data_IF_157725950401
#
_entry.id   IF_157725950401
#
_cell.length_a   1.000
_cell.length_b   1.000
_cell.length_c   1.000
_cell.angle_alpha   90.00
_cell.angle_beta   90.00
_cell.angle_gamma   90.00
#
_symmetry.space_group_name_H-M   'P 1'
#
loop_
_entity.id
_entity.type
_entity.pdbx_description
1 polymer ?
#
# COMPACT_ATOMS: atom_id res chain seq x y z
N UNK A 1 -5.90 -14.29 22.25
CA UNK A 1 -6.14 -12.91 21.78
C UNK A 1 -4.79 -12.30 20.84
N UNK A 2 -4.71 -12.53 19.41
CA UNK A 2 -3.99 -11.49 18.73
C UNK A 2 -4.66 -10.00 19.44
N UNK A 3 -3.20 -9.24 19.08
CA UNK A 3 -2.80 -7.44 19.37
C UNK A 3 -2.84 -7.46 18.39
N UNK A 4 -3.45 -5.88 17.71
CA UNK A 4 -2.86 -5.26 16.84
C UNK A 4 -2.24 -4.06 17.24
N UNK A 5 -0.89 -3.45 16.80
CA UNK A 5 -0.46 -2.48 17.10
C UNK A 5 -0.75 -1.25 16.16
N UNK A 6 -1.34 -0.36 15.94
CA UNK A 6 -1.20 0.60 15.27
C UNK A 6 -0.34 1.51 15.62
N UNK A 7 0.30 1.77 14.57
CA UNK A 7 1.54 2.44 14.26
C UNK A 7 1.32 3.80 12.95
N UNK A 8 1.59 4.83 13.61
CA UNK A 8 1.18 6.21 12.54
C UNK A 8 1.36 5.96 11.36
N UNK A 9 1.26 6.72 10.37
CA UNK A 9 1.98 6.75 9.19
C UNK A 9 2.69 7.21 8.96
N UNK A 10 3.24 8.29 9.73
CA UNK A 10 4.81 9.08 10.35
C UNK A 10 6.10 8.22 10.37
N UNK A 11 5.78 7.39 11.46
CA UNK A 11 6.22 6.25 11.99
C UNK A 11 6.73 5.21 10.73
N UNK A 12 5.60 4.58 10.47
CA UNK A 12 5.65 3.31 9.08
C UNK A 12 6.54 3.77 7.93
N UNK A 13 6.70 5.36 7.31
CA UNK A 13 6.78 5.46 6.11
C UNK A 13 8.37 5.59 6.62
N UNK A 14 8.45 5.71 8.09
CA UNK A 14 10.00 6.42 8.59
C UNK A 14 11.21 5.65 8.06
N UNK A 15 11.05 3.85 8.00
CA UNK A 15 12.07 3.23 8.02
C UNK A 15 12.59 3.11 6.39
N UNK A 16 11.80 4.06 5.40
CA UNK A 16 11.93 3.95 4.06
C UNK A 16 12.44 5.27 3.12
N UNK A 17 13.18 6.25 4.48
CA UNK A 17 13.36 7.32 4.69
C UNK A 17 12.37 8.50 2.69
N UNK A 18 11.26 8.39 2.23
CA UNK A 18 10.63 8.62 1.67
C UNK A 18 10.55 10.16 1.03
N UNK A 19 11.06 10.19 0.05
CA UNK A 19 10.79 12.00 -0.53
C UNK A 19 9.61 12.56 -0.39
N UNK A 20 9.30 14.13 0.37
CA UNK A 20 8.53 14.74 0.14
C UNK A 20 7.77 14.92 -0.85
N UNK A 21 6.99 14.53 -1.04
CA UNK A 21 6.11 15.11 -2.13
C UNK A 21 5.99 16.19 -2.84
N UNK A 22 6.18 16.65 -3.86
CA UNK A 22 6.09 18.58 -4.64
C UNK A 22 4.25 18.82 -3.99
N UNK A 23 4.11 20.01 -4.10
CA UNK A 23 2.80 20.36 -4.10
C UNK A 23 1.89 19.87 -5.52
N UNK A 24 2.21 19.56 -6.46
CA UNK A 24 1.50 19.59 -7.38
C UNK A 24 1.29 17.76 -7.88
N UNK A 25 2.26 17.12 -7.11
CA UNK A 25 2.00 15.65 -6.77
C UNK A 25 1.20 15.73 -5.70
N UNK A 26 0.70 16.52 -4.81
CA UNK A 26 -0.13 16.04 -3.71
C UNK A 26 -1.54 16.69 -4.80
N UNK A 27 -1.84 17.96 -5.25
CA UNK A 27 -2.71 17.94 -5.90
C UNK A 27 -3.26 17.27 -7.06
N UNK A 28 -2.19 16.63 -7.59
CA UNK A 28 -2.81 15.79 -8.36
C UNK A 28 -3.94 14.34 -7.81
N UNK A 29 -2.69 14.20 -6.79
CA UNK A 29 -3.55 12.80 -6.13
C UNK A 29 -4.64 13.20 -5.20
N UNK A 30 -4.87 14.21 -4.62
CA UNK A 30 -6.34 14.72 -4.50
C UNK A 30 -7.09 15.04 -5.61
N UNK A 31 -6.90 14.93 -6.86
CA UNK A 31 -7.88 14.22 -8.01
C UNK A 31 -8.21 13.30 -8.11
N UNK A 32 -7.00 11.90 -8.27
CA UNK A 32 -7.23 10.66 -8.08
C UNK A 32 -8.31 10.04 -7.03
N UNK A 33 -7.98 11.04 -5.65
CA UNK A 33 -8.50 10.35 -4.62
C UNK A 33 -10.32 10.98 -4.87
N UNK A 34 -10.51 11.95 -5.06
CA UNK A 34 -11.91 12.66 -5.66
C UNK A 34 -12.45 11.64 -6.60
N UNK A 35 -11.74 11.54 -8.09
CA UNK A 35 -12.35 10.76 -8.98
C UNK A 35 -12.82 9.34 -8.21
N UNK A 36 -11.86 8.40 -7.26
CA UNK A 36 -12.26 7.24 -6.80
C UNK A 36 -13.42 7.64 -5.71
N UNK A 37 -13.59 8.19 -4.90
CA UNK A 37 -15.02 8.68 -4.32
C UNK A 37 -16.04 8.45 -4.79
N UNK A 38 -15.85 9.46 -6.18
CA UNK A 38 -17.41 9.99 -6.80
C UNK A 38 -17.61 8.53 -7.50
N UNK A 39 -16.68 7.90 -8.08
CA UNK A 39 -16.92 6.61 -8.95
C UNK A 39 -17.67 5.23 -7.83
N UNK A 40 -16.93 5.17 -6.28
CA UNK A 40 -17.11 4.48 -5.91
C UNK A 40 -18.50 3.45 -5.38
N UNK A 41 -19.76 5.04 -5.59
CA UNK A 41 -21.11 4.41 -5.20
C UNK A 41 -21.63 4.16 -6.21
N UNK A 42 -20.90 4.42 -7.76
CA UNK A 42 -21.92 3.71 -8.61
C UNK A 42 -22.06 2.48 -9.18
N UNK A 43 -21.93 1.47 -8.53
CA UNK A 43 -21.85 0.19 -8.44
C UNK A 43 -21.35 -0.40 -7.32
N UNK A 44 -22.03 -0.73 -6.72
CA UNK A 44 -21.79 -1.31 -5.02
C UNK A 44 -21.06 -3.14 -5.29
N UNK A 45 -20.84 -3.79 -6.45
CA UNK A 45 -20.26 -4.51 -6.42
C UNK A 45 -18.59 -4.88 -6.20
N UNK A 46 -18.34 -5.95 -5.69
CA UNK A 46 -16.93 -5.87 -5.49
C UNK A 46 -16.06 -5.98 -6.52
N UNK A 47 -16.51 -6.81 -7.37
CA UNK A 47 -15.22 -6.51 -8.77
C UNK A 47 -15.57 -5.03 -9.39
N UNK A 48 -16.42 -4.34 -9.13
CA UNK A 48 -16.41 -2.91 -9.64
C UNK A 48 -15.40 -2.14 -8.93
N UNK A 49 -15.43 -2.53 -7.52
CA UNK A 49 -14.75 -1.73 -6.55
C UNK A 49 -13.07 -1.79 -6.52
N UNK A 50 -12.83 -3.24 -7.12
CA UNK A 50 -11.64 -4.01 -7.34
C UNK A 50 -11.17 -3.06 -8.63
N UNK A 51 -11.66 -3.14 -9.60
CA UNK A 51 -11.17 -2.02 -11.07
C UNK A 51 -10.80 -0.65 -10.43
N UNK A 52 -12.22 0.35 -9.66
CA UNK A 52 -11.51 1.51 -9.60
C UNK A 52 -10.25 1.87 -8.19
N UNK A 53 -10.47 0.40 -7.47
CA UNK A 53 -8.75 0.71 -6.48
C UNK A 53 -7.76 0.35 -7.16
N UNK A 54 -7.63 -0.67 -8.16
CA UNK A 54 -6.76 -0.63 -9.48
C UNK A 54 -6.31 0.42 -10.46
N UNK A 55 -7.41 1.16 -10.75
CA UNK A 55 -7.23 2.21 -11.49
C UNK A 55 -6.48 3.49 -10.49
N UNK A 56 -7.32 3.84 -9.25
CA UNK A 56 -6.42 4.42 -8.57
C UNK A 56 -4.96 4.25 -8.63
N UNK A 57 -4.83 3.19 -8.60
CA UNK A 57 -3.24 2.69 -7.68
C UNK A 57 -2.40 3.05 -8.83
N UNK A 58 -3.09 2.60 -9.79
CA UNK A 58 -2.14 2.72 -11.60
C UNK A 58 -1.65 4.36 -12.05
N UNK A 59 -3.24 4.83 -12.16
CA UNK A 59 -2.63 6.54 -12.33
C UNK A 59 -1.75 7.07 -11.25
N UNK A 60 -2.13 6.84 -10.07
CA UNK A 60 -1.53 7.62 -8.92
C UNK A 60 0.13 7.21 -8.97
N UNK A 61 0.38 5.74 -9.25
CA UNK A 61 1.90 5.48 -9.09
C UNK A 61 2.42 4.93 -10.36
N UNK A 62 1.52 4.56 -10.94
CA UNK A 62 1.54 3.46 -12.13
C UNK A 62 1.91 1.69 -11.62
N UNK A 63 1.49 1.77 -10.49
CA UNK A 63 1.68 0.11 -10.17
C UNK A 63 1.23 -0.56 -11.04
N UNK A 64 1.67 -1.84 -11.30
CA UNK A 64 1.38 -2.68 -12.30
C UNK A 64 -0.01 -3.66 -11.39
N UNK A 65 -1.09 -3.24 -11.65
CA UNK A 65 -2.33 -4.16 -10.84
C UNK A 65 -2.85 -4.85 -11.41
N UNK A 66 -2.79 -6.53 -11.25
CA UNK A 66 -3.86 -7.67 -11.81
C UNK A 66 -4.70 -7.97 -10.84
N UNK A 67 -5.95 -8.39 -11.64
CA UNK A 67 -6.93 -9.21 -10.81
C UNK A 67 -6.24 -10.84 -11.10
N UNK A 68 -6.00 -11.69 -9.97
CA UNK A 68 -5.60 -12.94 -10.64
C UNK A 68 -6.57 -13.74 -9.91
N UNK A 69 -7.04 -14.81 -10.37
CA UNK A 69 -8.16 -16.03 -9.98
C UNK A 69 -8.32 -16.69 -8.85
N UNK A 70 -7.03 -15.87 -7.96
CA UNK A 70 -7.34 -16.29 -6.65
C UNK A 70 -6.89 -15.48 -5.71
N UNK A 71 -6.48 -13.82 -6.16
CA UNK A 71 -6.74 -12.65 -5.16
C UNK A 71 -7.88 -11.53 -5.55
N UNK A 72 -8.40 -10.37 -4.66
CA UNK A 72 -8.76 -9.89 -5.40
C UNK A 72 -8.07 -8.73 -6.15
N UNK A 73 -6.72 -8.52 -5.86
CA UNK A 73 -5.78 -7.50 -6.51
C UNK A 73 -4.26 -7.67 -6.07
N UNK A 74 -3.21 -8.01 -7.02
CA UNK A 74 -1.66 -7.58 -6.80
C UNK A 74 -1.23 -6.77 -7.19
N UNK A 75 -0.01 -5.93 -6.94
CA UNK A 75 0.93 -5.48 -7.40
C UNK A 75 2.01 -6.33 -7.98
N UNK A 76 2.90 -6.32 -9.02
CA UNK A 76 3.06 -7.05 -9.67
C UNK A 76 4.67 -6.11 -9.86
N UNK A 77 5.94 -7.19 -9.83
CA UNK A 77 7.25 -6.42 -10.21
C UNK A 77 7.74 -7.59 -11.04
N UNK A 78 8.23 -7.26 -12.46
CA UNK A 78 8.02 -8.34 -13.04
C UNK A 78 7.23 -9.85 -13.08
N UNK A 79 7.67 -10.99 -12.78
CA UNK A 79 6.13 -12.10 -13.04
C UNK A 79 6.19 -12.24 -11.23
N UNK A 80 6.71 -11.39 -10.26
CA UNK A 80 6.48 -11.72 -8.99
C UNK A 80 5.38 -10.68 -8.58
N UNK A 81 4.91 -11.01 -7.53
CA UNK A 81 3.75 -10.74 -6.59
C UNK A 81 4.60 -9.99 -5.25
N UNK A 82 4.64 -8.91 -5.52
CA UNK A 82 5.41 -8.25 -4.80
C UNK A 82 4.15 -6.88 -2.78
N UNK A 83 2.64 -6.97 -3.84
CA UNK A 83 1.44 -6.68 -2.99
C UNK A 83 0.67 -7.50 -2.93
N UNK A 84 -0.04 -7.99 -1.95
CA UNK A 84 -1.20 -8.88 -1.52
C UNK A 84 -2.45 -7.47 -1.42
N UNK A 85 -3.46 -7.37 -2.41
CA UNK A 85 -4.71 -6.45 -1.80
C UNK A 85 -5.99 -7.28 -2.05
N UNK A 86 -6.70 -7.09 -0.68
CA UNK A 86 -8.03 -7.68 -0.30
C UNK A 86 -9.21 -6.84 -0.89
N UNK A 87 -10.22 -6.42 -1.00
CA UNK A 87 -10.90 -5.39 -1.55
C UNK A 87 -12.40 -5.96 -1.44
N UNK A 88 -13.14 -5.15 -0.70
CA UNK A 88 -14.54 -5.23 -0.29
C UNK A 88 -14.99 -4.35 -0.10
N UNK A 89 -16.52 -4.44 -1.24
CA UNK A 89 -17.43 -3.61 -1.09
C UNK A 89 -17.87 -2.20 0.13
N UNK A 90 -18.21 -1.67 0.14
CA UNK A 90 -18.27 -0.61 0.04
C UNK A 90 -19.69 -0.80 1.56
N UNK A 91 -20.52 -1.69 0.81
CA UNK A 91 -21.84 -2.47 1.87
C UNK A 91 -21.65 -3.44 2.49
N UNK A 92 -20.01 -4.02 2.09
CA UNK A 92 -19.70 -5.68 3.16
C UNK A 92 -19.15 -5.15 4.27
N UNK A 93 -20.33 -4.62 5.48
CA UNK A 93 -19.69 -4.35 6.67
C UNK A 93 -19.72 -5.49 7.22
N UNK A 94 -20.02 -6.32 6.84
CA UNK A 94 -19.60 -8.18 8.06
C UNK A 94 -18.89 -8.63 7.78
N UNK A 95 -17.99 -8.14 6.67
CA UNK A 95 -16.39 -9.03 6.15
C UNK A 95 -15.80 -8.26 6.57
N UNK A 96 -15.62 -6.88 6.25
CA UNK A 96 -14.30 -5.73 6.83
C UNK A 96 -14.28 -5.50 7.98
N UNK A 97 -13.08 -4.89 8.26
CA UNK A 97 -13.09 -4.40 9.80
C UNK A 97 -13.95 -3.59 10.25
N UNK A 98 -13.98 -3.45 11.77
CA UNK A 98 -15.56 -3.09 12.06
C UNK A 98 -15.04 -1.47 12.55
N UNK A 99 -13.94 -1.07 12.78
CA UNK A 99 -13.49 0.03 13.53
C UNK A 99 -11.56 -0.37 12.91
N UNK A 100 -11.26 1.32 13.00
CA UNK A 100 -10.43 1.20 12.86
C UNK A 100 -8.52 0.94 13.86
N UNK A 101 -9.39 -0.06 15.16
CA UNK A 101 -8.42 -0.13 15.85
C UNK A 101 -8.32 -1.78 16.01
N UNK A 102 -9.43 -2.53 15.34
CA UNK A 102 -8.93 -4.28 15.29
C UNK A 102 -9.38 -4.43 13.61
N UNK A 103 -8.11 -4.81 12.75
CA UNK A 103 -8.72 -5.33 11.89
C UNK A 103 -9.04 -6.73 11.52
N UNK A 104 -8.92 -7.22 12.35
CA UNK A 104 -9.27 -8.95 12.23
C UNK A 104 -10.72 -8.95 11.76
N UNK A 105 -10.96 -9.53 10.63
CA UNK A 105 -12.60 -9.72 10.13
C UNK A 105 -12.06 -10.74 8.99
N UNK A 106 -13.24 -11.62 8.08
CA UNK A 106 -13.08 -11.79 7.25
C UNK A 106 -12.02 -11.37 6.42
N UNK A 107 -11.53 -10.48 5.88
CA UNK A 107 -11.13 -9.76 4.91
C UNK A 107 -9.97 -10.34 5.08
N UNK A 108 -9.54 -10.31 7.13
CA UNK A 108 -8.43 -10.03 7.22
C UNK A 108 -7.85 -11.49 6.97
N UNK A 109 -8.70 -12.69 7.34
CA UNK A 109 -8.18 -14.14 7.63
C UNK A 109 -8.28 -14.47 5.99
N UNK A 110 -9.09 -14.25 4.68
CA UNK A 110 -8.96 -14.44 3.22
C UNK A 110 -7.09 -13.77 3.05
N UNK A 111 -7.19 -12.56 3.76
CA UNK A 111 -5.48 -11.98 3.31
C UNK A 111 -4.46 -13.26 3.99
N UNK A 112 -4.93 -13.51 5.19
CA UNK A 112 -3.87 -14.20 6.02
C UNK A 112 -3.89 -15.83 5.02
N UNK A 113 -4.77 -16.12 3.92
CA UNK A 113 -5.52 -17.35 3.74
C UNK A 113 -4.48 -17.16 2.38
N UNK A 114 -4.68 -16.56 1.63
CA UNK A 114 -3.55 -15.77 0.37
C UNK A 114 -2.15 -15.57 0.58
N UNK A 115 -1.85 -14.83 1.64
CA UNK A 115 -0.34 -14.83 1.92
C UNK A 115 0.51 -16.35 2.37
N UNK A 116 -0.14 -16.88 2.66
CA UNK A 116 0.34 -18.66 3.29
C UNK A 116 0.48 -19.47 2.45
N UNK A 117 -0.50 -18.95 0.85
CA UNK A 117 -0.09 -19.49 -0.32
C UNK A 117 0.95 -19.00 -0.93
N UNK A 118 1.01 -17.98 -1.15
CA UNK A 118 2.02 -17.11 -2.27
C UNK A 118 3.52 -17.11 -1.36
N UNK A 119 3.61 -17.55 -0.24
CA UNK A 119 4.40 -17.69 0.27
C UNK A 119 5.40 -19.24 0.11
N UNK A 120 4.65 -19.95 -0.60
CA UNK A 120 5.23 -21.45 -1.15
C UNK A 120 6.11 -20.91 -2.07
N UNK A 121 5.98 -20.34 -2.48
CA UNK A 121 6.88 -20.18 -4.41
C UNK A 121 7.29 -18.62 -4.54
N UNK A 122 6.86 -17.71 -3.15
CA UNK A 122 7.41 -16.03 -3.41
C UNK A 122 7.63 -15.44 -2.09
N UNK A 123 8.94 -15.13 -2.18
CA UNK A 123 9.90 -14.76 -1.20
C UNK A 123 9.76 -13.44 -1.67
N UNK A 124 9.42 -12.68 -2.20
CA UNK A 124 9.30 -11.32 -2.52
C UNK A 124 8.18 -10.36 -2.31
N UNK A 125 7.12 -10.90 -1.33
CA UNK A 125 6.43 -10.31 -0.88
C UNK A 125 6.71 -9.02 0.37
N UNK A 126 6.19 -8.02 0.21
CA UNK A 126 6.24 -7.08 0.54
C UNK A 126 5.49 -6.13 1.89
N UNK A 127 4.21 -6.06 1.72
CA UNK A 127 3.05 -5.45 2.54
C UNK A 127 1.43 -6.39 1.35
N UNK A 128 0.87 -6.73 2.76
CA UNK A 128 -0.42 -7.08 2.27
C UNK A 128 -1.66 -5.92 2.81
N UNK A 129 -2.50 -4.99 2.04
CA UNK A 129 -3.14 -4.69 1.84
C UNK A 129 -4.92 -5.10 2.00
N UNK A 130 -6.04 -4.45 3.36
CA UNK A 130 -7.29 -5.14 3.43
C UNK A 130 -7.48 -3.76 3.06
N UNK A 131 -8.68 -3.38 2.06
CA UNK A 131 -9.20 -2.19 1.66
C UNK A 131 -10.51 -1.85 0.89
N UNK A 132 -11.34 -0.70 1.56
CA UNK A 132 -12.26 -0.40 0.23
C UNK A 132 -11.68 0.77 -0.44
N UNK A 133 -13.03 1.43 -0.71
CA UNK A 133 -12.95 3.06 -1.35
C UNK A 133 -12.58 3.61 -0.87
N UNK A 134 -12.85 3.96 0.49
CA UNK A 134 -12.58 4.55 2.12
C UNK A 134 -11.44 4.64 2.84
N UNK A 135 -11.28 3.20 3.07
CA UNK A 135 -10.49 2.72 3.92
C UNK A 135 -9.37 2.15 4.05
N UNK A 136 -8.39 1.94 4.46
CA UNK A 136 -7.57 0.79 3.72
C UNK A 136 -6.20 0.27 5.13
N UNK A 137 -6.22 -1.02 5.22
CA UNK A 137 -5.27 -1.17 6.75
C UNK A 137 -4.24 -2.04 5.65
N UNK A 138 -2.74 -1.84 6.20
CA UNK A 138 -1.52 -1.98 5.36
C UNK A 138 -0.34 -2.87 6.71
N UNK A 139 -0.16 -3.66 6.58
CA UNK A 139 0.96 -4.74 7.00
C UNK A 139 2.08 -5.61 6.54
N UNK A 140 3.05 -5.16 6.97
CA UNK A 140 4.22 -5.71 6.60
C UNK A 140 4.78 -6.97 6.66
N UNK A 141 4.74 -7.71 5.32
CA UNK A 141 4.65 -9.12 4.97
C UNK A 141 5.64 -9.86 6.30
N UNK A 142 6.90 -9.33 6.61
CA UNK A 142 7.44 -9.74 7.39
C UNK A 142 7.06 -9.79 8.72
N UNK A 143 6.36 -9.33 9.18
CA UNK A 143 5.40 -9.33 10.36
C UNK A 143 4.47 -10.37 10.03
N UNK A 144 4.17 -10.66 9.43
CA UNK A 144 2.78 -11.96 9.08
C UNK A 144 4.16 -13.58 8.67
N UNK A 145 5.03 -13.41 8.09
CA UNK A 145 5.73 -14.26 8.32
C UNK A 145 6.48 -14.97 9.56
N UNK A 146 6.88 -13.69 10.29
CA UNK A 146 6.91 -13.80 11.65
C UNK A 146 6.22 -14.78 12.60
N UNK A 147 4.82 -14.40 12.45
CA UNK A 147 3.90 -14.80 13.08
C UNK A 147 2.94 -15.77 12.36
N UNK A 148 2.84 -15.78 11.58
CA UNK A 148 1.90 -17.14 10.75
C UNK A 148 2.73 -18.08 10.69
N UNK A 149 3.67 -17.86 9.09
CA UNK A 149 4.30 -18.88 8.92
C UNK A 149 4.95 -20.30 9.54
N UNK A 150 5.21 -20.13 10.85
CA UNK A 150 5.56 -20.84 11.76
C UNK A 150 4.60 -21.42 12.99
N UNK A 151 3.61 -20.71 12.94
CA UNK A 151 2.46 -21.28 13.89
C UNK A 151 1.72 -22.33 13.35
N UNK A 152 2.17 -23.62 14.89
CA UNK A 152 1.25 -24.76 14.48
C UNK A 152 -0.01 -24.79 13.75
N UNK A 153 -0.43 -23.96 14.72
CA UNK A 153 -2.15 -23.86 14.47
C UNK A 153 -2.82 -23.75 13.20
N UNK A 154 -2.50 -21.88 12.91
CA UNK A 154 -2.24 -21.68 11.41
C UNK A 154 -1.93 -22.42 10.61
N UNK A 155 -0.59 -23.07 10.44
CA UNK A 155 -0.62 -24.36 9.34
C UNK A 155 -0.81 -25.52 8.89
N UNK A 156 -1.51 -25.96 10.40
CA UNK A 156 -2.72 -27.27 10.29
C UNK A 156 -4.02 -26.75 9.56
N UNK A 157 -4.60 -25.61 9.84
CA UNK A 157 -5.54 -24.93 9.63
C UNK A 157 -5.69 -24.62 7.71
N UNK A 158 -4.55 -24.29 7.53
CA UNK A 158 -4.08 -23.57 5.98
C UNK A 158 -4.10 -24.79 4.92
N UNK A 159 -3.29 -26.35 5.83
CA UNK A 159 -3.21 -27.46 5.05
C UNK A 159 -4.56 -28.44 4.58
N UNK A 160 -5.63 -28.07 5.59
CA UNK A 160 -6.67 -28.74 6.10
C UNK A 160 -7.43 -28.19 5.04
N UNK A 161 -7.36 -26.61 4.63
CA UNK A 161 -7.87 -26.37 3.66
C UNK A 161 -7.53 -26.17 1.93
N UNK A 162 -6.10 -25.71 1.65
CA UNK A 162 -5.15 -25.80 0.92
C UNK A 162 -5.02 -27.10 0.64
N UNK A 163 -4.63 -27.84 0.86
CA UNK A 163 -4.33 -29.26 0.51
C UNK A 163 -5.29 -30.68 0.73
N UNK A 164 -6.89 -29.78 0.97
CA UNK A 164 -7.34 -31.13 1.26
C UNK A 164 -7.05 -31.99 2.35
N UNK A 165 -6.88 -31.80 3.69
CA UNK A 165 -6.73 -32.82 4.85
C UNK A 165 -7.23 -32.59 5.59
N UNK A 166 -8.31 -31.74 5.57
CA UNK A 166 -9.20 -31.76 6.59
C UNK A 166 -10.40 -32.88 5.93
N UNK A 167 -11.49 -33.04 7.21
CA UNK A 167 -13.11 -33.39 6.25
C UNK A 167 -13.49 -32.20 6.25
N UNK A 168 -13.81 -31.37 6.23
CA UNK A 168 -14.00 -29.84 5.62
C UNK A 168 -13.09 -29.11 5.07
N UNK A 169 -12.77 -28.87 3.91
CA UNK A 169 -11.70 -28.56 2.96
C UNK A 169 -12.41 -27.00 2.81
N UNK A 170 -13.30 -26.28 3.22
CA UNK A 170 -14.09 -25.06 2.44
C UNK A 170 -13.15 -23.75 3.14
N UNK A 171 -12.63 -22.86 2.52
CA UNK A 171 -12.38 -21.66 2.45
C UNK A 171 -12.81 -20.77 3.50
N UNK A 172 -14.45 -21.26 3.70
CA UNK A 172 -15.41 -20.70 4.69
C UNK A 172 -14.66 -21.01 6.34
N UNK A 173 -15.02 -22.70 6.37
CA UNK A 173 -14.03 -23.30 7.60
C UNK A 173 -12.63 -22.86 8.41
N UNK A 174 -11.55 -22.34 7.32
CA UNK A 174 -10.30 -22.20 7.59
C UNK A 174 -11.03 -20.47 7.97
N UNK A 175 -11.49 -19.55 7.59
CA UNK A 175 -11.93 -18.24 8.04
C UNK A 175 -12.40 -18.03 9.78
N UNK A 176 -13.18 -19.32 9.98
CA UNK A 176 -13.89 -19.59 10.98
C UNK A 176 -13.11 -19.65 12.14
N UNK A 177 -12.83 -20.66 11.73
CA UNK A 177 -11.48 -21.64 12.40
C UNK A 177 -10.60 -20.34 13.07
N UNK A 178 -9.55 -20.07 11.65
CA UNK A 178 -8.70 -19.01 11.88
C UNK A 178 -9.20 -17.69 12.93
N UNK A 179 -10.40 -17.06 13.07
CA UNK A 179 -10.70 -16.04 13.64
C UNK A 179 -11.21 -16.45 14.86
N UNK A 180 -11.49 -17.60 14.86
CA UNK A 180 -11.59 -17.58 16.36
C UNK A 180 -9.97 -17.84 17.16
N UNK A 181 -9.49 -18.73 16.71
CA UNK A 181 -7.40 -19.42 17.28
C UNK A 181 -7.37 -17.77 17.28
N UNK A 182 -6.70 -16.91 16.27
CA UNK A 182 -6.62 -15.58 16.61
C UNK A 182 -7.49 -14.78 17.85
N UNK A 183 -8.66 -14.88 18.07
CA UNK A 183 -9.12 -14.21 18.88
C UNK A 183 -8.94 -14.51 20.46
N UNK A 184 -8.74 -15.89 20.66
CA UNK A 184 -8.83 -16.72 21.94
C UNK A 184 -7.77 -17.02 22.16
N UNK A 185 -6.65 -17.89 21.06
CA UNK A 185 -5.44 -19.07 21.76
C UNK A 185 -4.16 -17.99 21.24
N UNK A 186 -4.79 -17.15 20.08
CA UNK A 186 -3.14 -16.66 19.97
C UNK A 186 -2.75 -15.67 20.39
N UNK A 187 -1.04 -15.82 20.63
CA UNK A 187 -0.11 -14.53 21.51
C UNK A 187 0.53 -14.01 20.38
N UNK A 188 0.16 -12.62 19.94
CA UNK A 188 1.23 -12.07 19.21
C UNK A 188 0.72 -10.65 19.24
N UNK A 189 1.58 -10.18 18.68
CA UNK A 189 1.40 -8.45 18.78
C UNK A 189 2.05 -8.16 16.83
N UNK A 190 0.90 -7.53 15.90
CA UNK A 190 0.64 -7.49 14.66
C UNK A 190 0.71 -6.26 14.62
N UNK A 191 2.01 -5.65 13.82
CA UNK A 191 1.88 -3.92 13.74
C UNK A 191 1.25 -3.63 12.49
N UNK A 192 0.35 -2.46 12.38
CA UNK A 192 0.15 -2.39 11.27
C UNK A 192 -0.39 -0.84 10.94
N UNK A 193 -1.03 -0.38 9.85
CA UNK A 193 -0.86 1.22 9.87
C UNK A 193 -2.43 0.91 8.99
N UNK A 194 -2.92 2.41 9.07
CA UNK A 194 -4.38 2.59 8.70
C UNK A 194 -5.07 3.87 8.06
N UNK A 195 -5.24 4.53 7.49
CA UNK A 195 -5.83 5.95 6.53
C UNK A 195 -7.17 5.59 6.10
N UNK A 196 -7.75 6.74 5.75
CA UNK A 196 -9.28 7.13 5.39
C UNK A 196 -8.97 8.25 4.08
N UNK A 197 -8.91 7.87 3.06
CA UNK A 197 -9.29 8.60 2.12
C UNK A 197 -10.70 9.36 2.20
N UNK A 198 -11.72 8.89 2.77
CA UNK A 198 -12.97 9.50 2.90
C UNK A 198 -12.96 10.84 3.57
N UNK A 199 -12.20 10.95 4.51
CA UNK A 199 -12.04 11.76 6.11
C UNK A 199 -10.41 11.82 6.72
N UNK A 200 -9.68 12.29 5.94
CA UNK A 200 -8.34 12.25 6.30
C UNK A 200 -8.11 14.22 6.74
N UNK A 201 -7.15 14.03 7.25
CA UNK A 201 -6.25 15.20 7.82
C UNK A 201 -6.05 16.09 6.60
N UNK A 202 -5.92 17.03 5.93
CA UNK A 202 -5.08 17.65 4.80
C UNK A 202 -3.80 17.14 5.24
N UNK A 203 -3.19 17.51 6.29
CA UNK A 203 -1.66 17.29 6.86
C UNK A 203 -1.05 15.72 6.38
N UNK A 204 -1.96 15.05 6.82
CA UNK A 204 -2.10 13.31 6.64
C UNK A 204 -1.66 13.31 4.86
N UNK A 205 -2.05 13.87 4.12
CA UNK A 205 -2.20 13.40 2.77
C UNK A 205 -0.79 13.33 2.14
N UNK A 206 0.38 14.03 2.25
CA UNK A 206 1.50 13.28 2.17
C UNK A 206 2.07 12.81 2.36
N UNK A 207 1.76 11.93 3.73
CA UNK A 207 2.17 10.73 4.16
C UNK A 207 1.39 9.50 3.99
N UNK A 208 -0.18 9.78 3.47
CA UNK A 208 -1.06 8.82 2.73
C UNK A 208 -0.53 8.61 1.33
N UNK A 209 0.22 9.62 0.54
CA UNK A 209 0.52 9.37 -1.15
C UNK A 209 2.41 8.24 -0.57
N UNK A 210 2.80 8.95 0.00
CA UNK A 210 4.21 8.38 0.60
C UNK A 210 3.55 6.65 0.97
N UNK A 211 2.90 6.58 1.91
CA UNK A 211 2.63 5.20 2.27
C UNK A 211 2.52 4.60 1.39
N UNK A 212 2.21 4.80 -0.07
CA UNK A 212 1.32 3.77 -1.03
C UNK A 212 2.62 3.90 -2.15
N UNK A 213 3.39 4.39 -2.25
CA UNK A 213 4.50 4.98 -3.44
C UNK A 213 5.59 4.03 -3.17
N UNK A 214 6.06 3.94 -4.51
CA UNK A 214 7.36 2.60 -4.66
C UNK A 214 8.18 2.23 -3.55
N UNK A 215 8.60 3.45 -3.04
CA UNK A 215 9.66 3.90 -1.65
C UNK A 215 9.11 3.03 -0.16
N UNK A 216 7.50 3.20 -0.07
CA UNK A 216 7.25 2.17 1.10
C UNK A 216 6.64 0.94 0.67
N UNK A 217 5.83 1.01 -0.30
CA UNK A 217 4.56 -0.05 -0.34
C UNK A 217 5.39 -1.62 -1.15
N UNK A 218 6.23 -0.86 -2.33
CA UNK A 218 7.61 -1.82 -2.56
C UNK A 218 9.17 -1.95 -2.30
N UNK A 219 8.76 -0.93 -1.06
CA UNK A 219 10.34 -1.36 -0.56
C UNK A 219 11.38 -0.71 -1.62
N UNK A 220 11.15 -0.18 -2.65
CA UNK A 220 12.30 0.21 -3.46
C UNK A 220 12.74 1.31 -3.51
N UNK A 221 13.86 1.55 -3.16
CA UNK A 221 15.18 2.49 -2.81
C UNK A 221 14.93 3.40 -4.01
N UNK A 222 14.47 4.80 -4.35
CA UNK A 222 15.08 5.37 -5.59
C UNK A 222 16.57 5.52 -5.02
N UNK A 223 17.46 5.20 -6.44
CA UNK A 223 18.56 5.19 -6.22
C UNK A 223 18.61 6.73 -6.97
N UNK A 224 18.81 7.87 -6.19
CA UNK A 224 19.07 9.57 -6.67
C UNK A 224 20.66 8.34 -7.24
N UNK A 225 20.63 9.09 -8.41
CA UNK A 225 21.83 8.87 -8.94
C UNK A 225 22.78 9.98 -8.92
N UNK A 226 23.71 9.89 -7.63
CA UNK A 226 24.53 11.29 -6.94
C UNK A 226 24.90 12.45 -8.29
N UNK A 227 24.37 12.44 -9.55
CA UNK A 227 25.13 12.95 -10.65
C UNK A 227 23.80 13.70 -10.85
N UNK A 228 22.60 12.95 -10.64
CA UNK A 228 21.29 13.20 -11.04
C UNK A 228 20.89 15.28 -10.86
N UNK A 229 21.51 16.03 -11.38
CA UNK A 229 21.21 17.67 -10.82
C UNK A 229 19.88 18.00 -10.48
N UNK A 230 19.43 18.27 -9.15
CA UNK A 230 18.52 19.13 -8.54
C UNK A 230 18.19 20.22 -9.11
N UNK A 231 17.51 20.51 -10.54
CA UNK A 231 17.59 21.80 -11.27
C UNK A 231 16.64 22.95 -10.67
N UNK A 232 15.98 22.55 -9.19
CA UNK A 232 15.32 23.87 -8.37
C UNK A 232 17.15 24.28 -7.60
N UNK A 233 17.76 23.56 -6.86
CA UNK A 233 18.32 23.75 -6.33
C UNK A 233 19.49 24.46 -7.17
N UNK A 234 19.96 23.50 -8.34
CA UNK A 234 20.92 24.75 -9.33
C UNK A 234 20.60 26.03 -9.93
N UNK A 235 19.00 25.91 -10.03
CA UNK A 235 18.83 27.72 -10.37
C UNK A 235 19.36 28.26 -9.82
N UNK A 236 18.72 28.11 -7.74
CA UNK A 236 18.36 29.00 -7.37
C UNK A 236 19.83 29.32 -6.40
N UNK A 237 21.50 27.91 -6.63
CA UNK A 237 22.41 28.10 -6.67
C UNK A 237 23.16 29.41 -7.91
N UNK A 238 22.85 29.18 -8.85
CA UNK A 238 22.58 30.40 -10.28
C UNK A 238 22.30 31.82 -9.95
N UNK A 239 21.26 31.72 -9.39
CA UNK A 239 20.66 32.94 -9.26
C UNK A 239 21.23 33.46 -7.65
N UNK A 240 21.55 33.29 -6.83
CA UNK A 240 22.54 33.17 -5.43
C UNK A 240 23.62 33.96 -5.91
N UNK A 241 24.59 33.32 -7.16
CA UNK A 241 25.78 34.00 -7.77
C UNK A 241 25.65 34.75 -8.78
N UNK A 242 24.44 35.30 -9.05
CA UNK A 242 24.45 36.24 -9.98
C UNK A 242 24.10 35.40 -11.36
N UNK A 243 24.05 34.42 -11.35
CA UNK A 243 24.02 33.85 -12.70
C UNK A 243 23.28 33.16 -13.66
N UNK A 244 22.65 33.06 -14.64
CA UNK A 244 22.05 32.63 -15.59
C UNK A 244 22.24 31.19 -16.61
N UNK A 245 21.24 30.45 -16.68
CA UNK A 245 21.86 29.73 -18.29
C UNK A 245 21.19 30.24 -19.34
N UNK A 246 21.96 30.73 -20.45
CA UNK A 246 21.23 30.85 -21.41
C UNK A 246 21.25 29.67 -22.81
N UNK A 247 20.92 29.24 -23.46
CA UNK A 247 21.09 28.38 -24.62
C UNK A 247 21.15 29.46 -25.95
N UNK A 248 22.84 29.61 -26.26
CA UNK A 248 23.61 30.16 -27.06
C UNK A 248 23.77 28.99 -28.89
N UNK A 249 22.61 28.75 -29.59
CA UNK A 249 22.71 27.56 -30.57
C UNK A 249 22.88 26.20 -30.33
N UNK A 250 22.43 25.68 -28.83
CA UNK A 250 22.46 24.40 -28.39
C UNK A 250 23.48 24.34 -27.54
N UNK A 251 24.62 25.38 -27.26
CA UNK A 251 25.24 24.58 -26.01
C UNK A 251 24.66 26.00 -24.56
N UNK A 252 25.10 26.22 -23.83
CA UNK A 252 24.05 26.23 -22.66
C UNK A 252 25.47 26.86 -22.34
N UNK A 253 25.07 28.03 -21.66
CA UNK A 253 26.19 29.18 -21.53
C UNK A 253 25.68 29.65 -20.15
N UNK A 254 26.34 29.68 -19.07
CA UNK A 254 26.30 30.08 -17.50
C UNK A 254 26.91 31.53 -17.85
N UNK A 255 26.34 33.04 -17.98
CA UNK A 255 26.39 34.16 -17.97
C UNK A 255 25.70 34.63 -16.74
N UNK A 256 26.14 36.04 -16.43
CA UNK A 256 25.49 36.91 -15.40
C UNK A 256 24.35 37.74 -15.47
N UNK A 257 23.46 36.97 -15.03
CA UNK A 257 22.02 37.92 -15.13
C UNK A 257 21.94 38.77 -14.56
N UNK A 258 21.22 39.54 -15.50
CA UNK A 258 20.76 40.67 -15.32
C UNK A 258 19.13 41.33 -14.62
N UNK A 259 18.65 40.30 -13.61
CA UNK A 259 17.93 40.08 -12.39
C UNK A 259 18.40 41.08 -11.38
N UNK A 260 17.49 41.89 -10.81
CA UNK A 260 18.23 42.38 -9.81
C UNK A 260 17.34 41.93 -8.43
N UNK A 261 18.57 41.13 -7.77
CA UNK A 261 18.30 40.43 -6.79
C UNK A 261 17.45 41.46 -5.77
N UNK A 262 16.50 40.81 -5.42
CA UNK A 262 15.09 41.77 -4.22
C UNK A 262 15.95 41.61 -2.98
#
# INVERSE_FOLDING_TARGET
>A
MIKFAHISLKDFIKKHNPQEPKKETIENFKKEINSLLENAPRQDDEEFQKNEINKFLKNTYNHDCNTNKKVDSAIYVGEEVWVLIEVKALNNRNEFPKDRENPLSKAFCQMVFYFLKEIENNNSLKHAIICNTHEFFLFDCRDFCALFQNDKEIKKLHKNCAKKEGTDHSTKRFYSDLEEYLKKDFKGELPYTHFNLSSYDPKELPLIYQVLSHEVLLKQRKTLDANTLNKDFYEELLYILGLEEQNDKGKILIKQSHTQNS
#
